data_IF_073704737846
#
_entry.id   IF_073704737846
#
_cell.length_a   1.000
_cell.length_b   1.000
_cell.length_c   1.000
_cell.angle_alpha   90.00
_cell.angle_beta   90.00
_cell.angle_gamma   90.00
#
_symmetry.space_group_name_H-M   'P 1'
#
loop_
_entity.id
_entity.type
_entity.pdbx_description
1 polymer ?
#
# COMPACT_ATOMS: atom_id res chain seq x y z
N UNK A 1 25.15 -1.02 6.55
CA UNK A 1 25.39 0.32 6.62
C UNK A 1 24.38 1.02 5.65
N UNK A 2 23.04 1.06 6.44
CA UNK A 2 21.98 2.58 5.79
C UNK A 2 21.51 2.84 6.85
N UNK A 3 21.37 4.18 6.96
CA UNK A 3 20.92 4.91 8.49
C UNK A 3 19.68 4.65 9.27
N UNK A 4 19.67 3.78 10.73
CA UNK A 4 19.16 4.95 11.29
C UNK A 4 19.11 6.00 11.76
N UNK A 5 18.21 6.86 10.94
CA UNK A 5 18.02 8.63 11.58
C UNK A 5 16.83 8.49 11.27
N UNK A 6 15.54 8.60 12.42
CA UNK A 6 14.23 8.29 12.67
C UNK A 6 14.44 10.02 13.76
N UNK A 7 15.07 10.99 13.19
CA UNK A 7 14.93 12.72 13.60
C UNK A 7 15.25 13.59 12.94
N UNK A 8 14.50 13.21 11.89
CA UNK A 8 13.98 14.59 11.28
C UNK A 8 12.74 15.31 10.98
N UNK A 9 12.65 16.66 11.31
CA UNK A 9 11.43 17.46 11.07
C UNK A 9 10.26 16.96 9.96
N UNK A 10 11.16 16.68 8.85
CA UNK A 10 9.92 15.42 7.51
C UNK A 10 9.60 14.19 8.06
N UNK A 11 10.32 14.01 8.82
CA UNK A 11 9.74 12.48 9.13
C UNK A 11 8.71 12.73 10.13
N UNK A 12 8.82 13.63 11.06
CA UNK A 12 7.88 14.09 12.21
C UNK A 12 6.58 14.27 11.96
N UNK A 13 6.93 14.95 10.80
CA UNK A 13 5.23 15.85 10.10
C UNK A 13 4.79 14.97 9.05
N UNK A 14 5.34 13.86 8.60
CA UNK A 14 4.97 12.51 7.85
C UNK A 14 4.26 11.51 8.50
N UNK A 15 4.67 11.34 9.83
CA UNK A 15 4.16 10.73 11.30
C UNK A 15 2.93 10.77 11.69
N UNK A 16 3.36 12.23 11.98
CA UNK A 16 2.17 13.11 12.59
C UNK A 16 0.66 13.10 12.00
N UNK A 17 1.16 13.41 10.49
CA UNK A 17 -0.03 13.66 9.33
C UNK A 17 -0.68 11.96 9.04
N UNK A 18 0.32 10.98 9.05
CA UNK A 18 -0.08 9.56 9.20
C UNK A 18 -0.87 9.07 10.53
N UNK A 19 -0.58 9.15 11.28
CA UNK A 19 -1.63 9.47 12.77
C UNK A 19 -2.93 9.97 12.99
N UNK A 20 -2.56 11.11 12.23
CA UNK A 20 -4.38 11.77 12.53
C UNK A 20 -4.59 12.09 11.30
N UNK A 21 -4.55 10.84 9.98
CA UNK A 21 -5.64 10.71 9.04
C UNK A 21 -6.20 9.21 9.53
N UNK A 22 -5.39 8.70 10.22
CA UNK A 22 -5.48 7.03 10.44
C UNK A 22 -6.79 7.17 11.90
N UNK A 23 -6.36 7.84 12.77
CA UNK A 23 -7.75 8.49 14.01
C UNK A 23 -8.46 8.39 13.37
N UNK A 24 -8.48 9.39 12.31
CA UNK A 24 -10.10 10.74 12.28
C UNK A 24 -10.76 9.64 11.32
N UNK A 25 -10.08 8.63 10.68
CA UNK A 25 -11.27 7.71 9.60
C UNK A 25 -11.15 6.22 10.17
N UNK A 26 -10.87 5.94 10.83
CA UNK A 26 -10.98 4.42 11.69
C UNK A 26 -12.25 4.60 12.26
N UNK A 27 -12.89 3.30 11.90
CA UNK A 27 -13.95 2.94 12.73
C UNK A 27 -13.87 2.58 14.24
N UNK A 28 -15.03 3.02 15.14
CA UNK A 28 -14.70 2.05 16.56
C UNK A 28 -14.52 0.68 16.38
N UNK A 29 -13.82 -0.17 17.43
CA UNK A 29 -13.99 -1.68 17.80
C UNK A 29 -15.56 -2.22 17.17
N UNK A 30 -15.49 -3.13 17.04
CA UNK A 30 -16.70 -4.02 17.10
C UNK A 30 -17.09 -4.20 18.38
N UNK A 31 -18.80 -4.12 18.91
CA UNK A 31 -18.80 -4.61 19.59
C UNK A 31 -18.88 -6.58 19.91
N UNK A 32 -18.80 -6.43 21.64
CA UNK A 32 -18.53 -7.62 21.94
C UNK A 32 -19.24 -8.63 21.30
N UNK A 33 -19.36 -10.18 20.46
CA UNK A 33 -20.05 -10.77 19.69
C UNK A 33 -21.10 -10.55 18.45
N UNK A 34 -20.45 -9.48 17.75
CA UNK A 34 -21.05 -8.90 16.61
C UNK A 34 -19.86 -9.16 15.07
N UNK A 35 -20.24 -9.14 14.60
CA UNK A 35 -19.08 -8.95 13.23
C UNK A 35 -18.74 -7.77 12.75
N UNK A 36 -17.47 -7.71 12.96
CA UNK A 36 -17.07 -6.26 12.47
C UNK A 36 -17.64 -5.66 10.82
N UNK A 37 -18.35 -4.69 10.89
CA UNK A 37 -18.85 -4.03 10.14
C UNK A 37 -18.40 -2.80 9.14
N UNK A 38 -17.51 -2.89 8.40
CA UNK A 38 -16.64 -1.40 7.78
C UNK A 38 -17.66 -0.47 7.32
N UNK A 39 -17.53 0.39 7.62
CA UNK A 39 -17.99 1.88 6.66
C UNK A 39 -17.69 2.29 5.38
N UNK A 40 -18.16 2.86 4.74
CA UNK A 40 -18.53 3.38 3.37
C UNK A 40 -16.67 4.18 3.28
N UNK A 41 -16.51 4.79 4.57
CA UNK A 41 -15.77 5.88 4.26
C UNK A 41 -14.21 4.76 5.12
N UNK A 42 -14.46 4.33 5.31
CA UNK A 42 -13.32 3.05 5.67
C UNK A 42 -13.26 2.19 4.50
N UNK A 43 -13.86 1.47 3.77
CA UNK A 43 -13.37 0.93 2.42
C UNK A 43 -13.27 1.65 1.57
N UNK A 44 -13.55 3.33 1.34
CA UNK A 44 -12.94 4.06 0.43
C UNK A 44 -11.62 4.65 0.69
N UNK A 45 -11.23 4.60 2.24
CA UNK A 45 -10.02 4.90 2.95
C UNK A 45 -8.88 3.98 2.37
N UNK A 46 -9.32 2.53 2.14
CA UNK A 46 -8.27 1.29 2.24
C UNK A 46 -8.41 1.43 0.70
N UNK A 47 -9.04 1.32 -0.15
CA UNK A 47 -9.03 1.53 -1.91
C UNK A 47 -8.03 2.45 -2.00
N UNK A 48 -8.55 3.76 -2.01
CA UNK A 48 -7.07 5.17 -2.17
C UNK A 48 -5.76 5.17 -1.82
N UNK A 49 -5.54 3.68 -0.48
CA UNK A 49 -4.71 3.89 0.29
C UNK A 49 -3.79 2.50 -0.66
N UNK A 50 -4.91 1.28 -1.01
CA UNK A 50 -4.06 0.58 -2.00
C UNK A 50 -3.66 1.03 -3.71
N UNK A 51 -4.50 1.65 -3.92
CA UNK A 51 -4.54 2.17 -5.69
C UNK A 51 -3.49 3.25 -5.98
N UNK A 52 -3.07 3.70 -4.71
CA UNK A 52 -1.88 4.82 -5.07
C UNK A 52 -0.88 3.98 -5.29
N UNK A 53 -0.06 2.64 -4.64
CA UNK A 53 1.13 2.20 -4.89
C UNK A 53 0.87 1.34 -5.93
N UNK A 54 -0.22 1.68 -7.04
CA UNK A 54 -0.17 0.78 -8.25
C UNK A 54 0.77 1.48 -8.94
N UNK A 55 0.56 2.51 -9.42
CA UNK A 55 1.52 3.46 -9.76
C UNK A 55 3.11 3.65 -9.76
N UNK A 56 3.30 3.45 -8.15
CA UNK A 56 4.42 2.96 -8.00
C UNK A 56 5.37 1.55 -8.18
N UNK A 57 4.49 1.02 -8.38
CA UNK A 57 4.62 -0.85 -8.83
C UNK A 57 4.86 -1.14 -10.03
N UNK A 58 4.54 -0.20 -11.04
CA UNK A 58 4.27 -0.57 -12.85
C UNK A 58 5.83 0.13 -12.52
N UNK A 59 5.91 1.35 -12.34
CA UNK A 59 6.93 2.35 -12.13
C UNK A 59 8.84 1.21 -11.79
N UNK A 60 8.13 0.69 -11.13
CA UNK A 60 9.14 -0.18 -10.31
C UNK A 60 9.78 -0.91 -11.11
N UNK A 61 8.83 -2.31 -11.66
CA UNK A 61 9.25 -3.32 -12.60
C UNK A 61 9.79 -3.06 -13.72
N UNK A 62 9.45 -1.83 -13.96
CA UNK A 62 10.21 -1.28 -15.16
C UNK A 62 11.73 -0.59 -15.12
N UNK A 63 11.69 -0.38 -13.47
CA UNK A 63 13.24 0.29 -13.14
C UNK A 63 14.07 -1.20 -12.49
N UNK A 64 13.20 -1.88 -12.06
CA UNK A 64 14.32 -3.18 -12.11
C UNK A 64 14.75 -4.34 -13.14
N UNK A 65 13.95 -3.60 -14.33
CA UNK A 65 13.96 -4.65 -15.93
C UNK A 65 15.04 -3.59 -16.06
N UNK A 66 15.04 -2.54 -16.06
CA UNK A 66 16.26 -1.49 -16.89
C UNK A 66 17.70 -2.02 -16.28
N UNK A 67 18.07 -2.21 -15.13
CA UNK A 67 18.76 -2.59 -14.35
C UNK A 67 19.30 -4.02 -14.48
N UNK A 68 18.23 -4.55 -14.57
CA UNK A 68 18.71 -6.31 -14.91
C UNK A 68 19.68 -6.57 -16.20
N UNK A 69 21.27 -7.00 -15.56
CA UNK A 69 21.83 -7.34 -16.38
C UNK A 69 22.02 -9.19 -17.14
N UNK A 70 21.41 -9.53 -16.42
CA UNK A 70 21.22 -11.20 -16.15
C UNK A 70 19.45 -11.69 -16.86
N UNK A 71 19.26 -12.70 -17.64
CA UNK A 71 17.91 -13.27 -17.41
C UNK A 71 17.50 -13.75 -16.49
N UNK A 72 18.42 -13.93 -15.35
CA UNK A 72 17.74 -14.27 -14.06
C UNK A 72 17.21 -13.29 -13.30
N UNK A 73 18.39 -12.12 -13.36
CA UNK A 73 17.33 -10.87 -12.52
C UNK A 73 16.84 -10.56 -13.42
N UNK A 74 16.27 -10.50 -14.82
CA UNK A 74 15.04 -10.23 -15.49
C UNK A 74 13.99 -11.01 -15.04
N UNK A 75 14.12 -12.44 -14.93
CA UNK A 75 13.42 -13.04 -14.18
C UNK A 75 12.29 -12.76 -13.14
N UNK A 76 13.38 -12.71 -11.84
CA UNK A 76 12.74 -12.10 -10.84
C UNK A 76 12.67 -11.09 -10.66
N UNK A 77 13.05 -9.60 -11.47
CA UNK A 77 11.83 -8.35 -11.45
C UNK A 77 10.70 -8.53 -12.17
N UNK A 78 10.76 -9.15 -13.01
CA UNK A 78 9.04 -9.89 -13.58
C UNK A 78 8.09 -10.74 -12.66
N UNK A 79 8.74 -11.76 -11.89
CA UNK A 79 7.78 -12.29 -10.66
C UNK A 79 7.13 -11.56 -10.12
N UNK A 80 8.53 -10.60 -9.40
CA UNK A 80 8.12 -9.45 -7.94
C UNK A 80 7.48 -8.24 -8.49
N UNK A 81 7.77 -7.65 -9.53
CA UNK A 81 6.68 -6.70 -10.02
C UNK A 81 5.52 -6.94 -10.56
N UNK A 82 5.50 -8.16 -11.14
CA UNK A 82 3.64 -8.27 -11.39
C UNK A 82 3.08 -9.14 -10.09
N UNK A 83 3.80 -9.48 -8.93
CA UNK A 83 3.17 -10.15 -7.88
C UNK A 83 2.46 -8.57 -7.23
N UNK A 84 3.38 -7.80 -7.16
CA UNK A 84 3.26 -6.47 -6.66
C UNK A 84 2.11 -5.45 -7.01
N UNK A 85 1.99 -5.89 -8.23
CA UNK A 85 0.87 -4.78 -8.96
C UNK A 85 -0.30 -5.69 -9.26
N UNK A 86 -0.34 -7.48 -8.52
CA UNK A 86 -1.23 -7.97 -9.05
C UNK A 86 -1.98 -7.69 -7.23
N UNK A 87 -0.96 -7.74 -6.28
CA UNK A 87 -1.09 -7.48 -5.00
C UNK A 87 -2.42 -6.13 -4.67
N UNK A 88 -1.71 -5.05 -5.48
CA UNK A 88 -2.06 -4.27 -5.28
C UNK A 88 -3.89 -3.85 -6.50
N UNK A 89 -3.28 -4.21 -6.94
CA UNK A 89 -4.55 -4.19 -8.56
C UNK A 89 -5.95 -5.06 -7.78
N UNK A 90 -5.60 -6.59 -6.97
CA UNK A 90 -6.89 -7.42 -6.94
C UNK A 90 -7.35 -6.54 -5.27
N UNK A 91 -6.54 -6.08 -4.54
CA UNK A 91 -6.83 -5.27 -3.18
C UNK A 91 -7.47 -4.10 -3.62
N UNK A 92 -7.16 -3.30 -4.47
CA UNK A 92 -8.75 -2.36 -5.35
C UNK A 92 -9.99 -2.87 -6.13
N UNK A 93 -9.82 -3.93 -6.82
CA UNK A 93 -10.94 -4.61 -7.36
C UNK A 93 -12.23 -5.17 -6.41
N UNK A 94 -11.35 -5.67 -5.15
CA UNK A 94 -11.87 -6.37 -4.64
C UNK A 94 -12.98 -5.38 -3.90
N UNK A 95 -12.40 -4.23 -3.30
CA UNK A 95 -13.01 -3.10 -2.66
C UNK A 95 -13.77 -2.08 -3.68
N UNK A 96 -13.88 -1.92 -5.04
CA UNK A 96 -14.53 -1.94 -5.87
C UNK A 96 -16.19 -2.66 -6.17
N UNK A 97 -15.86 -3.55 -6.28
CA UNK A 97 -16.71 -4.75 -6.83
C UNK A 97 -17.72 -5.30 -5.52
N UNK A 98 -16.73 -5.20 -4.52
CA UNK A 98 -17.95 -6.03 -3.18
C UNK A 98 -18.87 -4.95 -2.61
N UNK A 99 -19.48 -4.26 -2.89
CA UNK A 99 -20.24 -3.18 -2.64
C UNK A 99 -21.88 -3.15 -2.42
#
# INVERSE_FOLDING_TARGET
MLCTSTSGPLCYGLLVIKLFVFFRFMNGRAKPGTAYVPTRVEQLANMVTHGLWIPPSVLGIGWMLYLASTPLQSLAALVYGLALIALFSVSTIFHTISY
#
